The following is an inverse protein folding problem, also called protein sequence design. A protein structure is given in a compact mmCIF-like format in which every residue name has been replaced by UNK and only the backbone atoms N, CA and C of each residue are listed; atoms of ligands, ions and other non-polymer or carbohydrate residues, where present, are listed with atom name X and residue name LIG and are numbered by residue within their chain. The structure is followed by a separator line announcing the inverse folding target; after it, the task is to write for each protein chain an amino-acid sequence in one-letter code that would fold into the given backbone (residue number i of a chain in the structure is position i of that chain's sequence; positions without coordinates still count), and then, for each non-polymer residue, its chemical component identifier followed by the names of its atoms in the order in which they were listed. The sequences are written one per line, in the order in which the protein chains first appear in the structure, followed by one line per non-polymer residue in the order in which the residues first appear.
data_IF_968368543674
#
_entry.id   IF_968368543674
#
_cell.length_a   1.000
_cell.length_b   1.000
_cell.length_c   1.000
_cell.angle_alpha   90.00
_cell.angle_beta   90.00
_cell.angle_gamma   90.00
#
_symmetry.space_group_name_H-M   'P 1'
#
loop_
_entity.id
_entity.type
_entity.pdbx_description
1 polymer ?
#
# COMPACT_ATOMS: atom_id res chain seq x y z
N UNK A 1 2.34 21.09 3.50
CA UNK A 1 0.95 20.46 3.86
C UNK A 1 0.23 21.17 5.04
N UNK A 2 -0.59 20.47 5.43
CA UNK A 2 -1.14 20.97 7.01
C UNK A 2 -1.08 20.13 7.92
N UNK A 3 -0.15 18.74 7.45
CA UNK A 3 0.71 17.87 8.25
C UNK A 3 2.28 19.15 8.69
N UNK A 4 3.07 19.94 7.77
CA UNK A 4 3.85 20.54 8.31
C UNK A 4 3.63 22.07 9.05
N UNK A 5 2.17 22.36 8.54
CA UNK A 5 1.50 23.05 9.61
C UNK A 5 1.73 22.95 10.78
N UNK A 6 1.20 21.83 10.98
CA UNK A 6 1.14 20.95 12.50
C UNK A 6 2.53 20.27 13.25
N UNK A 7 3.28 19.99 12.58
CA UNK A 7 4.34 19.10 12.71
C UNK A 7 5.80 19.90 12.68
N UNK A 8 6.08 20.88 11.94
CA UNK A 8 7.20 21.38 11.68
C UNK A 8 8.15 20.57 9.97
N UNK A 9 7.79 19.92 9.92
CA UNK A 9 8.07 18.86 8.94
C UNK A 9 7.68 18.66 7.89
N UNK A 10 7.87 17.83 6.96
CA UNK A 10 7.36 17.78 6.00
C UNK A 10 7.06 16.25 6.06
N UNK A 11 5.96 15.48 5.72
CA UNK A 11 5.39 13.52 6.25
C UNK A 11 6.17 13.27 5.40
N UNK A 12 7.04 11.52 6.28
CA UNK A 12 7.77 10.93 5.38
C UNK A 12 6.57 10.01 5.36
N UNK A 13 7.05 8.70 4.61
CA UNK A 13 6.00 7.89 3.98
C UNK A 13 5.27 6.71 5.20
N UNK A 14 5.74 6.98 6.11
CA UNK A 14 4.89 6.52 6.72
C UNK A 14 4.01 7.23 7.31
N UNK A 15 4.07 8.08 7.75
CA UNK A 15 3.32 8.98 7.74
C UNK A 15 1.91 9.65 7.19
N UNK A 16 2.28 9.24 6.05
CA UNK A 16 1.24 8.73 4.64
C UNK A 16 0.72 8.08 4.81
N UNK A 17 1.13 6.62 4.97
CA UNK A 17 0.41 5.71 4.96
C UNK A 17 -0.24 5.26 6.07
N UNK A 18 -0.12 6.11 6.87
CA UNK A 18 -0.83 6.43 8.57
C UNK A 18 -2.22 7.46 8.24
N UNK A 19 -2.38 8.34 8.03
CA UNK A 19 -3.16 8.92 7.17
C UNK A 19 -4.24 8.17 6.21
N UNK A 20 -3.47 7.79 5.33
CA UNK A 20 -4.51 6.95 4.20
C UNK A 20 -5.13 5.74 4.84
N UNK A 21 -4.55 4.94 5.65
CA UNK A 21 -5.04 3.93 6.53
C UNK A 21 -6.39 4.39 6.94
N UNK A 22 -6.29 5.62 7.96
CA UNK A 22 -6.93 6.37 8.50
C UNK A 22 -8.45 6.92 7.93
N UNK A 23 -7.56 7.11 6.90
CA UNK A 23 -9.09 7.89 5.78
C UNK A 23 -10.04 6.74 4.88
N UNK A 24 -8.95 5.45 4.44
CA UNK A 24 -9.83 4.32 4.22
C UNK A 24 -11.09 3.87 5.07
N UNK A 25 -10.47 3.57 6.12
CA UNK A 25 -11.13 3.03 7.82
C UNK A 25 -12.52 4.37 7.82
N UNK A 26 -11.97 5.59 7.72
CA UNK A 26 -13.39 6.52 8.03
C UNK A 26 -13.95 6.44 6.73
N UNK A 27 -13.63 6.54 5.55
CA UNK A 27 -14.46 6.30 4.60
C UNK A 27 -15.28 4.99 4.40
N UNK A 28 -15.35 3.60 4.85
CA UNK A 28 -15.77 2.62 5.19
C UNK A 28 -17.02 3.08 6.24
N UNK A 29 -16.57 3.59 7.34
CA UNK A 29 -17.51 4.20 8.38
C UNK A 29 -18.47 4.94 8.11
N UNK A 30 -18.41 5.50 6.78
CA UNK A 30 -19.37 6.53 6.69
C UNK A 30 -20.49 6.36 5.52
N UNK A 31 -20.21 4.78 5.87
CA UNK A 31 -21.41 4.19 4.81
C UNK A 31 -22.28 3.77 5.72
N UNK A 32 -22.10 3.97 7.22
CA UNK A 32 -23.05 3.84 8.45
C UNK A 32 -23.63 2.27 9.00
N UNK A 33 -22.25 1.52 8.09
CA UNK A 33 -21.72 0.14 9.02
C UNK A 33 -20.68 0.40 9.24
N UNK A 34 -20.44 -0.41 11.16
CA UNK A 34 -19.07 0.08 11.83
C UNK A 34 -19.08 -2.00 11.59
N UNK A 35 -19.45 -2.68 11.06
CA UNK A 35 -19.53 -4.44 11.35
C UNK A 35 -18.15 -4.55 10.34
N UNK A 36 -17.31 -5.47 11.22
CA UNK A 36 -15.65 -5.54 10.78
C UNK A 36 -15.73 -6.35 9.66
N UNK A 37 -16.82 -7.12 9.04
CA UNK A 37 -17.16 -7.99 7.90
C UNK A 37 -17.68 -7.07 6.52
N UNK A 38 -18.16 -6.03 7.04
CA UNK A 38 -18.60 -5.18 5.92
C UNK A 38 -17.33 -4.08 5.20
N UNK A 39 -16.64 -3.58 7.04
CA UNK A 39 -15.48 -3.12 6.48
C UNK A 39 -14.24 -3.73 5.88
N UNK A 40 -13.97 -4.44 6.20
CA UNK A 40 -13.00 -5.99 5.18
C UNK A 40 -13.37 -6.34 3.90
N UNK A 41 -14.71 -6.21 3.56
CA UNK A 41 -15.53 -6.32 1.87
C UNK A 41 -15.33 -4.80 1.71
N UNK A 42 -15.54 -3.79 2.05
CA UNK A 42 -15.24 -2.22 1.55
C UNK A 42 -13.63 -2.23 1.09
N UNK A 43 -13.01 -2.33 1.97
CA UNK A 43 -11.47 -2.53 1.76
C UNK A 43 -10.65 -2.99 0.78
N UNK A 44 -11.26 -4.55 0.83
CA UNK A 44 -11.17 -5.43 -0.54
C UNK A 44 -11.47 -5.00 -2.14
N UNK A 45 -12.49 -4.25 -2.12
CA UNK A 45 -13.03 -3.13 -2.73
C UNK A 45 -12.13 -2.13 -3.68
N UNK A 46 -11.16 -1.54 -2.98
CA UNK A 46 -10.31 -0.20 -3.23
C UNK A 46 -9.47 -0.65 -4.33
N UNK A 47 -9.76 -0.03 -5.73
CA UNK A 47 -8.94 -0.07 -6.44
C UNK A 47 -8.90 1.21 -7.06
N UNK A 48 -7.24 1.51 -7.27
CA UNK A 48 -6.33 3.23 -7.70
C UNK A 48 -7.16 4.45 -6.96
N UNK A 49 -7.11 4.13 -5.71
CA UNK A 49 -7.22 5.08 -4.46
C UNK A 49 -6.17 5.74 -4.48
N UNK A 50 -6.02 7.11 -4.91
CA UNK A 50 -5.06 8.15 -5.20
C UNK A 50 -4.78 8.96 -3.64
N UNK A 51 -4.00 8.29 -2.65
CA UNK A 51 -3.87 8.29 -1.56
C UNK A 51 -2.46 9.61 -1.34
N UNK A 52 -2.38 10.01 -0.19
CA UNK A 52 -1.01 10.99 0.34
C UNK A 52 0.53 9.51 -0.04
N UNK A 53 -0.01 8.73 0.06
CA UNK A 53 1.13 7.74 0.18
C UNK A 53 1.14 6.68 -1.37
N UNK A 54 0.43 7.81 -2.52
CA UNK A 54 0.68 7.16 -3.77
C UNK A 54 -0.81 6.10 -3.47
N UNK A 55 -1.02 5.85 -4.84
CA UNK A 55 -2.30 4.96 -5.39
C UNK A 55 -2.62 3.87 -5.09
N UNK A 56 -2.85 3.20 -3.80
CA UNK A 56 -3.50 2.19 -3.20
C UNK A 56 -4.80 1.04 -4.38
N UNK A 57 -4.40 0.26 -3.84
CA UNK A 57 -4.67 -1.00 -4.92
C UNK A 57 -4.91 -2.59 -4.07
N UNK A 58 -6.22 -2.54 -3.09
CA UNK A 58 -5.94 -3.75 -2.30
C UNK A 58 -6.20 -5.32 -3.46
N UNK A 59 -5.38 -6.17 -3.12
CA UNK A 59 -5.78 -7.46 -4.45
C UNK A 59 -6.34 -8.66 -3.54
N UNK A 60 -6.77 -10.02 -3.80
CA UNK A 60 -7.09 -10.67 -3.43
C UNK A 60 -6.50 -11.37 -1.86
N UNK A 61 -5.79 -11.13 -1.74
CA UNK A 61 -4.34 -11.53 -0.08
C UNK A 61 -4.63 -9.63 0.68
N UNK A 62 -5.67 -8.96 0.14
CA UNK A 62 -5.70 -7.73 0.84
C UNK A 62 -4.15 -6.83 0.78
N UNK A 63 -2.98 -7.52 0.50
CA UNK A 63 -2.15 -6.57 0.05
C UNK A 63 -2.50 -5.50 -0.97
N UNK A 64 -1.50 -4.36 -0.73
CA UNK A 64 -1.47 -3.56 -1.66
C UNK A 64 -0.16 -3.80 -2.90
N UNK A 65 -0.96 -3.93 -3.88
CA UNK A 65 -0.98 -3.77 -5.38
C UNK A 65 0.77 -3.20 -6.10
N UNK A 66 0.13 -1.94 -5.42
CA UNK A 66 0.86 -1.05 -5.87
C UNK A 66 2.39 -0.69 -5.48
N UNK A 67 3.21 -1.13 -6.38
CA UNK A 67 4.78 -0.77 -6.24
C UNK A 67 5.62 0.41 -6.42
N UNK A 68 5.42 1.72 -5.67
CA UNK A 68 6.23 2.82 -6.20
C UNK A 68 7.37 2.29 -6.91
N UNK A 69 8.49 2.38 -7.68
CA UNK A 69 10.12 2.82 -7.25
C UNK A 69 10.19 3.94 -7.01
N UNK A 70 11.32 4.20 -6.35
CA UNK A 70 11.94 5.57 -5.88
C UNK A 70 13.12 5.73 -6.10
N UNK A 71 13.68 6.80 -6.43
CA UNK A 71 15.44 7.10 -6.61
C UNK A 71 16.14 8.02 -5.12
N UNK A 72 17.19 7.61 -5.06
CA UNK A 72 17.71 8.66 -3.84
C UNK A 72 18.38 9.94 -4.54
N UNK A 73 18.57 10.79 -4.74
CA UNK A 73 19.35 12.21 -5.29
C UNK A 73 19.15 13.22 -4.68
N UNK A 74 20.19 14.04 -4.46
CA UNK A 74 20.82 14.97 -3.67
C UNK A 74 19.63 14.95 -2.36
N UNK A 75 20.04 14.11 -1.31
CA UNK A 75 19.15 13.53 -0.17
C UNK A 75 17.55 14.00 -0.07
N UNK A 76 16.88 13.52 -1.70
CA UNK A 76 15.51 13.49 -1.90
C UNK A 76 15.23 12.19 -2.33
N UNK A 77 14.07 11.51 -1.56
CA UNK A 77 13.39 10.42 -2.68
C UNK A 77 12.46 11.18 -3.74
N UNK A 78 12.91 10.32 -5.40
CA UNK A 78 12.16 11.32 -6.19
C UNK A 78 11.48 10.02 -6.84
N UNK A 79 10.64 9.94 -7.02
CA UNK A 79 9.55 8.81 -8.15
C UNK A 79 10.20 8.67 -9.28
N UNK A 80 10.59 6.78 -9.61
CA UNK A 80 11.06 6.55 -11.13
C UNK A 80 9.78 6.59 -11.72
N UNK A 81 9.58 7.59 -12.95
CA UNK A 81 8.31 7.54 -13.47
C UNK A 81 7.69 5.85 -14.30
N UNK A 82 8.20 4.97 -14.27
CA UNK A 82 8.15 3.87 -15.17
C UNK A 82 7.20 2.67 -13.61
N UNK A 83 6.00 2.61 -13.89
CA UNK A 83 5.38 1.69 -13.41
C UNK A 83 5.56 0.44 -13.52
N UNK A 84 5.76 -0.31 -12.94
CA UNK A 84 5.62 -1.62 -12.69
C UNK A 84 4.23 -2.28 -11.82
N UNK A 85 3.22 -2.47 -12.89
CA UNK A 85 2.40 -3.20 -12.35
C UNK A 85 2.74 -4.91 -11.92
N UNK A 86 2.28 -5.34 -10.96
CA UNK A 86 2.94 -6.43 -9.86
C UNK A 86 1.28 -6.62 -10.43
N UNK A 87 1.55 -8.06 -11.08
CA UNK A 87 0.57 -9.08 -10.97
C UNK A 87 0.10 -9.65 -10.14
N UNK A 88 -0.99 -9.96 -8.98
CA UNK A 88 -0.85 -10.49 -7.98
C UNK A 88 -0.20 -12.21 -8.59
N UNK A 89 1.04 -12.29 -7.54
CA UNK A 89 1.36 -13.62 -7.57
C UNK A 89 0.45 -14.97 -7.32
N UNK A 90 0.87 -15.90 -8.24
CA UNK A 90 -0.25 -17.10 -8.09
C UNK A 90 0.07 -17.43 -7.06
N UNK A 91 -1.47 -17.60 -6.06
CA UNK A 91 -1.07 -18.43 -4.96
C UNK A 91 -0.53 -20.14 -4.86
N UNK A 92 1.02 -19.76 -4.01
CA UNK A 92 1.52 -21.05 -3.79
C UNK A 92 0.54 -22.18 -3.68
N UNK A 93 0.30 -23.57 -3.74
CA UNK A 93 -0.52 -24.36 -3.48
C UNK A 93 -0.42 -24.49 -1.56
N UNK A 94 -1.63 -24.72 -0.93
CA UNK A 94 -1.63 -24.42 0.53
C UNK A 94 -0.66 -25.74 1.17
N UNK A 95 0.05 -26.32 0.30
CA UNK A 95 1.19 -27.48 0.51
C UNK A 95 2.26 -28.03 -0.33
N UNK A 96 3.35 -26.92 -0.59
CA UNK A 96 3.78 -26.99 -1.22
C UNK A 96 5.24 -26.70 0.18
N UNK A 97 6.00 -28.12 1.10
CA UNK A 97 7.19 -28.63 1.67
C UNK A 97 8.38 -28.10 0.34
N UNK A 98 8.35 -27.67 -0.63
CA UNK A 98 9.68 -27.21 -1.05
C UNK A 98 10.20 -26.08 -0.70
N UNK A 99 11.04 -26.33 -0.14
CA UNK A 99 11.94 -25.04 0.08
C UNK A 99 13.28 -25.48 -1.00
N UNK A 100 12.98 -24.33 -1.69
CA UNK A 100 14.18 -24.60 -2.95
C UNK A 100 14.77 -23.44 -2.56
N UNK A 101 16.01 -23.56 -1.97
CA UNK A 101 17.30 -22.13 -1.53
C UNK A 101 17.81 -21.72 -3.34
N UNK A 102 17.42 -20.63 -3.62
CA UNK A 102 18.10 -20.53 -4.83
C UNK A 102 19.68 -20.40 -4.03
N UNK A 103 20.74 -20.78 -4.67
CA UNK A 103 22.18 -20.60 -4.55
C UNK A 103 22.48 -19.45 -4.84
N UNK A 104 23.11 -18.40 -4.55
CA UNK A 104 23.72 -17.51 -5.59
C UNK A 104 25.24 -17.70 -5.44
N UNK A 105 25.67 -18.26 -6.43
CA UNK A 105 27.25 -18.21 -6.97
C UNK A 105 27.55 -17.24 -6.71
N UNK A 106 28.96 -16.53 -5.80
CA UNK A 106 30.02 -15.46 -5.86
C UNK A 106 30.92 -15.92 -6.80
#
# INVERSE_FOLDING_TARGET
SLFTAKHGTEPDHLSALGYDAVSLAAAAFRQGKIDPGYVATFLAGVKGYEGASWRITFGRTRSNLELPLFTFQNGRIIPVAERIAVDEPPTAPADSTATEYIHYDW
#
